data_IF_067085584539
#
_entry.id   IF_067085584539
#
_cell.length_a   1.000
_cell.length_b   1.000
_cell.length_c   1.000
_cell.angle_alpha   90.00
_cell.angle_beta   90.00
_cell.angle_gamma   90.00
#
_symmetry.space_group_name_H-M   'P 1'
#
loop_
_entity.id
_entity.type
_entity.pdbx_description
1 polymer ?
#
# COMPACT_ATOMS: atom_id res chain seq x y z
N UNK A 1 24.47 15.78 -4.82
CA UNK A 1 23.21 14.96 -4.76
C UNK A 1 23.71 13.60 -5.07
N UNK A 2 23.74 12.44 -4.29
CA UNK A 2 23.88 10.77 -4.41
C UNK A 2 22.55 10.55 -5.34
N UNK A 3 22.63 10.08 -6.67
CA UNK A 3 21.59 9.04 -7.43
C UNK A 3 21.12 8.13 -6.71
N UNK A 4 19.81 8.32 -5.70
CA UNK A 4 19.57 6.39 -5.68
C UNK A 4 19.46 5.77 -6.88
N UNK A 5 20.05 4.58 -6.69
CA UNK A 5 19.85 3.46 -7.95
C UNK A 5 18.17 3.69 -7.57
N UNK A 6 17.58 3.17 -9.50
CA UNK A 6 16.29 3.41 -9.40
C UNK A 6 16.04 1.48 -9.47
N UNK A 7 15.72 1.17 -7.71
CA UNK A 7 15.79 -0.61 -8.00
C UNK A 7 13.99 -0.60 -8.57
N UNK A 8 13.81 -1.39 -9.50
CA UNK A 8 12.29 -1.74 -10.04
C UNK A 8 12.75 -3.09 -10.52
N UNK A 9 11.43 -3.58 -9.50
CA UNK A 9 11.64 -5.34 -10.00
C UNK A 9 9.98 -5.24 -11.01
N UNK A 10 10.47 -6.26 -12.26
CA UNK A 10 9.64 -6.80 -12.94
C UNK A 10 9.49 -8.00 -13.01
N UNK A 11 8.07 -8.59 -12.51
CA UNK A 11 7.47 -10.07 -12.94
C UNK A 11 6.79 -10.19 -14.40
N UNK A 12 6.94 -10.35 -15.43
CA UNK A 12 6.36 -10.54 -17.02
C UNK A 12 5.75 -11.49 -16.96
N UNK A 13 4.82 -11.00 -17.84
CA UNK A 13 3.98 -12.41 -18.29
C UNK A 13 4.31 -13.47 -18.55
N UNK A 14 3.29 -14.79 -18.12
CA UNK A 14 3.86 -16.00 -18.13
C UNK A 14 4.72 -16.67 -16.89
N UNK A 15 4.78 -15.87 -16.61
CA UNK A 15 5.31 -16.05 -14.32
C UNK A 15 4.76 -16.26 -13.74
N UNK A 16 4.34 -17.51 -12.89
CA UNK A 16 3.36 -17.94 -12.11
C UNK A 16 4.45 -18.14 -10.18
N UNK A 17 4.08 -17.01 -9.43
CA UNK A 17 4.51 -17.14 -8.13
C UNK A 17 3.57 -17.72 -7.30
N UNK A 18 4.37 -18.57 -6.68
CA UNK A 18 3.45 -19.17 -5.64
C UNK A 18 4.23 -18.90 -3.71
N UNK A 19 3.13 -18.16 -3.04
CA UNK A 19 4.17 -17.56 -1.69
C UNK A 19 4.16 -16.28 -1.85
N UNK A 20 4.92 -15.59 -1.04
CA UNK A 20 4.34 -14.43 -0.77
C UNK A 20 6.11 -13.16 -1.37
N UNK A 21 6.11 -12.36 -1.75
CA UNK A 21 6.73 -11.24 -2.38
C UNK A 21 7.16 -10.04 -1.60
N UNK A 22 8.41 -9.91 -0.50
CA UNK A 22 8.96 -9.37 -0.19
C UNK A 22 9.59 -8.23 -0.36
N UNK A 23 9.22 -7.13 -0.60
CA UNK A 23 10.41 -6.01 -1.45
C UNK A 23 10.48 -4.41 -0.84
N UNK A 24 11.38 -4.06 -0.56
CA UNK A 24 11.60 -2.30 -0.39
C UNK A 24 12.00 -1.29 -1.67
N UNK A 25 11.29 -1.46 -2.42
CA UNK A 25 11.42 -0.89 -3.53
C UNK A 25 10.07 -0.91 -4.54
N UNK A 26 9.98 -0.26 -5.53
CA UNK A 26 8.90 -0.65 -6.75
C UNK A 26 8.73 -1.67 -7.24
N UNK A 27 7.67 -2.26 -7.82
CA UNK A 27 7.44 -3.64 -8.54
C UNK A 27 6.23 -3.64 -9.94
N UNK A 28 6.43 -3.42 -10.83
CA UNK A 28 5.29 -4.51 -11.61
C UNK A 28 5.02 -5.37 -11.87
N UNK A 29 3.66 -6.24 -11.41
CA UNK A 29 3.40 -7.12 -11.88
C UNK A 29 2.54 -7.42 -13.02
N UNK A 30 3.25 -8.00 -13.89
CA UNK A 30 2.04 -8.59 -15.20
C UNK A 30 2.00 -10.22 -15.39
N UNK A 31 2.38 -10.79 -14.17
CA UNK A 31 2.29 -12.23 -14.21
C UNK A 31 1.16 -12.58 -12.97
N UNK A 32 1.16 -13.84 -12.51
CA UNK A 32 0.01 -14.53 -11.47
C UNK A 32 0.81 -14.48 -10.51
N UNK A 33 0.43 -13.89 -9.13
CA UNK A 33 0.72 -13.85 -8.05
C UNK A 33 -0.20 -14.83 -6.90
N UNK A 34 0.02 -16.36 -6.50
CA UNK A 34 -0.80 -16.75 -5.62
C UNK A 34 -0.32 -16.20 -4.09
N UNK A 35 -0.55 -15.40 -3.48
CA UNK A 35 0.25 -14.95 -2.12
C UNK A 35 0.36 -13.81 -2.00
N UNK A 36 1.02 -13.26 -0.70
CA UNK A 36 0.86 -11.58 -0.88
C UNK A 36 1.93 -10.81 -1.21
N UNK A 37 1.86 -9.65 -1.61
CA UNK A 37 2.68 -8.41 -1.99
C UNK A 37 3.01 -7.88 -1.55
N UNK A 38 4.15 -7.36 -0.92
CA UNK A 38 4.17 -6.07 0.24
C UNK A 38 5.72 -5.47 -0.29
N UNK A 39 5.41 -4.42 -0.57
CA UNK A 39 6.19 -3.30 -0.49
C UNK A 39 6.51 -2.04 0.81
N UNK A 40 7.99 -2.31 0.99
CA UNK A 40 8.24 -1.04 2.12
C UNK A 40 8.11 0.37 1.49
N UNK A 41 8.45 0.73 0.09
CA UNK A 41 8.59 1.78 -0.60
C UNK A 41 8.42 2.27 -1.91
N UNK A 42 7.90 3.12 -3.20
CA UNK A 42 7.71 3.40 -4.13
C UNK A 42 5.89 2.75 -4.51
N UNK A 43 6.11 2.06 -6.08
CA UNK A 43 5.16 2.25 -6.13
C UNK A 43 4.89 0.52 -6.80
N UNK A 44 4.15 0.07 -5.91
CA UNK A 44 3.18 -1.49 -6.81
C UNK A 44 2.30 -1.40 -7.55
N UNK A 45 2.52 -1.77 -9.02
CA UNK A 45 1.70 -1.41 -9.78
C UNK A 45 1.30 -3.40 -10.45
N UNK A 46 -0.04 -3.44 -10.55
CA UNK A 46 -0.53 -4.63 -11.07
C UNK A 46 -1.14 -4.28 -12.28
N UNK A 47 -0.21 -4.37 -13.25
CA UNK A 47 -0.28 -4.59 -14.93
C UNK A 47 -1.61 -4.84 -15.44
N UNK A 48 -1.99 -4.96 -16.80
CA UNK A 48 -2.99 -5.00 -17.21
C UNK A 48 -2.46 -6.59 -17.10
N UNK A 49 -3.52 -7.73 -17.26
CA UNK A 49 -3.32 -8.71 -17.16
C UNK A 49 -2.58 -9.74 -15.69
N UNK A 50 -2.10 -8.70 -15.25
CA UNK A 50 -1.64 -8.99 -14.25
C UNK A 50 -2.64 -9.78 -12.77
N UNK A 51 -2.03 -10.62 -12.32
CA UNK A 51 -3.19 -11.17 -11.07
C UNK A 51 -2.53 -11.48 -9.83
N UNK A 52 -3.34 -10.90 -9.21
CA UNK A 52 -2.87 -11.30 -7.67
C UNK A 52 -3.67 -11.89 -6.64
N UNK A 53 -3.63 -13.00 -6.04
CA UNK A 53 -4.58 -13.55 -4.88
C UNK A 53 -4.35 -13.20 -4.15
N UNK A 54 -4.49 -12.62 -3.25
CA UNK A 54 -3.67 -12.16 -1.44
C UNK A 54 -3.79 -10.52 -1.72
N UNK A 55 -3.07 -10.41 -0.43
CA UNK A 55 -3.08 -9.17 0.20
C UNK A 55 -1.92 -8.36 -0.79
N UNK A 56 -1.99 -7.00 -1.17
CA UNK A 56 -0.94 -5.88 -1.84
C UNK A 56 -1.26 -4.96 -0.68
N UNK A 57 -0.56 -5.02 -0.38
CA UNK A 57 0.38 -3.46 0.25
C UNK A 57 1.59 -2.58 -0.26
N UNK A 58 1.69 -1.22 -0.51
CA UNK A 58 2.48 -0.79 -0.63
C UNK A 58 2.57 0.85 -0.53
N UNK A 59 3.00 1.94 -0.76
CA UNK A 59 3.52 3.27 -0.32
C UNK A 59 2.29 4.05 -1.48
N UNK A 60 2.73 3.51 -2.67
CA UNK A 60 1.96 3.67 -4.18
C UNK A 60 1.27 2.36 -4.42
N UNK A 61 0.44 2.41 -4.79
CA UNK A 61 -0.34 1.17 -5.34
C UNK A 61 -1.58 1.13 -6.33
N UNK A 62 -0.79 1.15 -7.59
CA UNK A 62 -1.59 1.06 -9.12
C UNK A 62 -2.00 -0.22 -9.54
N UNK A 63 -3.27 -0.19 -10.01
CA UNK A 63 -3.85 -1.31 -10.02
C UNK A 63 -4.99 -1.63 -11.60
N UNK A 64 -4.13 -1.85 -12.59
CA UNK A 64 -4.50 -1.50 -14.00
C UNK A 64 -5.14 -3.51 -14.21
N UNK A 65 -4.51 -4.50 -13.35
CA UNK A 65 -5.35 -5.96 -13.90
C UNK A 65 -6.05 -6.17 -12.34
N UNK A 66 -5.48 -7.39 -12.03
CA UNK A 66 -6.91 -8.10 -11.06
C UNK A 66 -6.04 -8.20 -9.65
N UNK A 67 -6.82 -7.96 -8.84
CA UNK A 67 -6.71 -7.91 -7.39
C UNK A 67 -7.71 -8.71 -6.74
N UNK A 68 -7.46 -10.18 -6.43
CA UNK A 68 -8.29 -10.28 -5.01
C UNK A 68 -7.91 -10.79 -4.13
N UNK A 69 -8.40 -9.62 -2.99
CA UNK A 69 -8.08 -9.83 -1.80
C UNK A 69 -8.04 -8.28 -1.31
N UNK A 70 -7.35 -8.22 -0.05
CA UNK A 70 -7.53 -6.95 0.40
C UNK A 70 -6.32 -5.95 -0.10
N UNK A 71 -6.63 -4.32 -0.36
CA UNK A 71 -5.56 -3.40 -1.52
C UNK A 71 -5.46 -2.48 0.37
N UNK A 72 -3.97 -2.66 0.61
CA UNK A 72 -3.18 -1.24 1.63
C UNK A 72 -2.38 -0.17 1.08
N UNK A 73 -2.51 0.87 0.70
CA UNK A 73 -2.06 1.87 0.33
C UNK A 73 -1.91 2.86 1.03
N UNK A 74 -0.36 3.27 1.76
CA UNK A 74 -0.02 4.21 2.82
C UNK A 74 0.06 6.10 1.97
N UNK A 75 0.46 6.17 1.02
CA UNK A 75 0.26 7.26 0.20
C UNK A 75 -0.63 7.24 -0.68
N UNK A 76 -0.42 6.51 -1.95
CA UNK A 76 -1.84 6.88 -3.20
C UNK A 76 -2.31 5.88 -3.91
N UNK A 77 -2.95 5.26 -3.84
CA UNK A 77 -4.14 4.00 -4.41
C UNK A 77 -4.83 4.88 -5.58
N UNK A 78 -4.14 4.42 -6.90
CA UNK A 78 -4.93 4.37 -8.21
C UNK A 78 -5.68 2.98 -8.55
N UNK A 79 -6.67 3.31 -8.82
CA UNK A 79 -7.44 2.31 -9.15
C UNK A 79 -8.12 1.92 -10.81
N UNK A 80 -7.37 1.02 -11.67
CA UNK A 80 -8.10 1.31 -13.28
C UNK A 80 -9.18 0.09 -13.57
N UNK A 81 -8.44 -0.62 -12.80
CA UNK A 81 -8.73 -2.48 -12.99
C UNK A 81 -10.11 -2.89 -12.20
N UNK A 82 -9.71 -4.29 -11.87
CA UNK A 82 -10.53 -5.15 -11.11
C UNK A 82 -9.84 -5.28 -9.35
N UNK A 83 -10.66 -5.27 -8.72
CA UNK A 83 -10.30 -5.33 -7.16
C UNK A 83 -11.37 -6.30 -6.68
N UNK A 84 -11.13 -7.03 -6.02
CA UNK A 84 -12.66 -7.98 -4.71
C UNK A 84 -11.87 -7.96 -3.70
N UNK A 85 -12.14 -7.11 -3.13
CA UNK A 85 -11.67 -7.08 -1.48
C UNK A 85 -11.67 -5.78 -1.27
N UNK A 86 -11.52 -5.60 0.51
CA UNK A 86 -11.64 -4.53 1.14
C UNK A 86 -10.49 -3.80 0.59
N UNK A 87 -10.29 -1.84 0.30
CA UNK A 87 -9.29 -1.07 0.24
C UNK A 87 -9.36 -0.28 1.56
N UNK A 88 -7.87 -0.36 1.59
CA UNK A 88 -8.00 0.83 2.73
C UNK A 88 -6.82 1.87 2.34
N UNK A 89 -7.06 2.92 2.45
CA UNK A 89 -5.91 3.87 1.86
C UNK A 89 -5.80 5.04 2.93
N UNK A 90 -4.62 5.74 3.22
CA UNK A 90 -3.69 6.46 4.19
C UNK A 90 -4.34 8.44 3.23
N UNK A 91 -3.75 8.04 2.29
CA UNK A 91 -4.09 9.43 1.63
C UNK A 91 -4.64 9.70 0.73
N UNK A 92 -4.28 9.60 -0.55
CA UNK A 92 -5.05 10.19 -1.92
C UNK A 92 -5.85 8.11 -2.49
N UNK A 93 -7.34 8.44 -3.43
CA UNK A 93 -7.49 7.18 -4.03
C UNK A 93 -7.94 8.02 -5.24
N UNK A 94 -7.83 7.51 -6.24
CA UNK A 94 -8.23 7.22 -7.43
C UNK A 94 -8.79 6.37 -8.13
N UNK A 95 -10.14 6.70 -8.33
CA UNK A 95 -10.53 5.51 -9.51
C UNK A 95 -10.70 5.86 -10.90
N UNK A 96 -10.43 5.09 -11.89
CA UNK A 96 -10.49 5.49 -13.16
C UNK A 96 -12.01 5.07 -13.83
N UNK A 97 -12.09 5.57 -15.15
CA UNK A 97 -13.49 5.41 -15.59
C UNK A 97 -13.70 3.45 -16.00
N UNK A 98 -12.74 2.92 -16.24
CA UNK A 98 -13.19 1.16 -15.96
C UNK A 98 -12.59 0.76 -14.54
N UNK A 99 -12.73 1.50 -13.28
CA UNK A 99 -12.84 0.88 -12.80
C UNK A 99 -13.86 -0.02 -11.54
N UNK A 100 -13.80 -1.40 -11.41
CA UNK A 100 -14.29 -2.10 -11.04
C UNK A 100 -13.87 -2.42 -9.57
N UNK A 101 -14.74 -2.29 -8.36
CA UNK A 101 -14.36 -2.38 -6.84
C UNK A 101 -15.46 -3.13 -6.66
N UNK A 102 -15.17 -4.31 -6.09
CA UNK A 102 -16.27 -4.53 -5.36
C UNK A 102 -15.65 -5.24 -3.37
N UNK A 103 -15.96 -4.52 -2.63
CA UNK A 103 -15.26 -4.75 -1.49
C UNK A 103 -16.14 -3.34 -0.62
N UNK A 104 -15.30 -2.73 0.25
CA UNK A 104 -15.40 -1.89 1.10
C UNK A 104 -14.21 -1.12 0.91
N UNK A 105 -14.47 -0.08 0.83
CA UNK A 105 -13.13 1.45 0.62
C UNK A 105 -13.24 1.69 1.93
N UNK A 106 -12.19 1.95 3.14
CA UNK A 106 -11.92 2.77 3.79
C UNK A 106 -11.01 3.67 4.19
N UNK A 107 -11.28 4.97 4.68
CA UNK A 107 -9.88 5.21 4.69
C UNK A 107 -9.59 5.44 6.23
N UNK A 108 -8.34 4.71 6.23
CA UNK A 108 -7.52 4.79 7.78
C UNK A 108 -7.02 6.52 7.61
N UNK A 109 -7.32 6.81 8.81
CA UNK A 109 -6.45 8.02 9.42
C UNK A 109 -5.34 7.51 9.93
N UNK A 110 -4.39 8.09 9.79
CA UNK A 110 -2.99 7.82 10.56
C UNK A 110 -3.00 8.12 12.09
N UNK A 111 -3.14 7.04 12.99
CA UNK A 111 -3.26 7.10 14.26
C UNK A 111 -2.30 8.28 14.83
N UNK A 112 -1.94 8.88 14.04
CA UNK A 112 -0.87 9.62 15.45
C UNK A 112 -1.03 9.77 16.56
N UNK A 113 -0.33 8.64 17.22
CA UNK A 113 -0.36 8.57 18.49
C UNK A 113 0.10 10.07 18.97
N UNK A 114 -0.56 10.73 19.62
CA UNK A 114 -0.74 12.55 20.45
C UNK A 114 0.20 11.27 21.09
N UNK A 115 2.02 11.64 21.16
CA UNK A 115 2.76 11.13 22.66
C UNK A 115 2.15 12.18 23.62
N UNK A 116 1.78 10.86 24.73
CA UNK A 116 1.31 10.86 26.21
C UNK A 116 2.64 11.61 26.77
N UNK A 117 3.39 12.24 26.48
CA UNK A 117 4.97 12.48 27.15
C UNK A 117 4.70 13.99 27.09
N UNK A 118 3.81 14.71 26.38
CA UNK A 118 3.63 15.70 27.35
C UNK A 118 2.54 16.56 28.60
N UNK A 119 2.22 15.36 29.34
CA UNK A 119 1.45 15.64 30.48
C UNK A 119 2.59 15.61 32.07
N UNK A 120 3.71 15.09 31.71
CA UNK A 120 4.91 14.89 32.80
C UNK A 120 5.90 16.08 33.11
N UNK A 121 5.41 17.10 32.08
CA UNK A 121 6.26 18.15 32.79
C UNK A 121 5.27 19.65 33.21
N UNK A 122 4.01 19.11 33.22
CA UNK A 122 3.03 20.24 33.84
C UNK A 122 2.45 19.79 35.54
N UNK A 123 3.16 18.67 35.21
CA UNK A 123 2.98 17.95 37.20
C UNK A 123 4.12 18.70 38.06
N UNK A 124 5.49 18.66 37.30
CA UNK A 124 6.42 19.70 37.97
C UNK A 124 6.89 20.75 38.24
N UNK A 125 5.66 21.64 37.30
CA UNK A 125 5.90 23.02 37.89
C UNK A 125 4.96 23.04 39.00
N UNK A 126 3.85 22.53 39.36
CA UNK A 126 2.96 22.47 40.04
C UNK A 126 3.43 22.40 41.40
N UNK A 127 4.51 21.40 41.85
CA UNK A 127 4.98 21.25 42.95
C UNK A 127 6.19 22.28 43.47
N UNK A 128 6.59 23.04 42.54
CA UNK A 128 7.80 24.00 43.06
C UNK A 128 7.59 25.55 43.74
N UNK A 129 5.81 25.64 44.14
CA UNK A 129 5.48 26.65 44.57
C UNK A 129 4.28 26.60 45.83
N UNK A 130 4.81 26.14 46.60
CA UNK A 130 4.35 25.79 47.45
C UNK A 130 5.12 25.50 49.14
#
# INVERSE_FOLDING_TARGET
>A
MKQQPLNVTLLSAGLSIHGDVILDHGMSNFGIVDGNVVSSSGLVHIGPGGMVKGQVEGEHVRVDGTVEGDVHARGALEINGRVIGNVYYYGTIRLGPRASLEGQVKRRSDLTIENAASNVQQLSRAASDS
#
